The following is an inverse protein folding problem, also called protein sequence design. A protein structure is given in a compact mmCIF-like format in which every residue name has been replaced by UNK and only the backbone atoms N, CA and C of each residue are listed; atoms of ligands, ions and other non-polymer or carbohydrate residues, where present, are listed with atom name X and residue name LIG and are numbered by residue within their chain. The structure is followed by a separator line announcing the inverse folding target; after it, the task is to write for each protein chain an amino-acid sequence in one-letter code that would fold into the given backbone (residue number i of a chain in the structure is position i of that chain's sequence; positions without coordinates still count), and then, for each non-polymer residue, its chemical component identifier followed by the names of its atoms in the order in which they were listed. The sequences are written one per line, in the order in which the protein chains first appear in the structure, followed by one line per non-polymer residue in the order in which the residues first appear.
data_IF_605008515599
#
_entry.id   IF_605008515599
#
_cell.length_a   1.000
_cell.length_b   1.000
_cell.length_c   1.000
_cell.angle_alpha   90.00
_cell.angle_beta   90.00
_cell.angle_gamma   90.00
#
_symmetry.space_group_name_H-M   'P 1'
#
loop_
_entity.id
_entity.type
_entity.pdbx_description
1 polymer ?
#
# COMPACT_ATOMS: atom_id res chain seq x y z
N UNK A 1 -28.59 -7.36 -11.42
CA UNK A 1 -27.56 -7.01 -11.63
C UNK A 1 -26.66 -5.86 -12.10
N UNK A 2 -26.30 -4.94 -11.50
CA UNK A 2 -25.55 -3.99 -11.27
C UNK A 2 -24.02 -4.52 -11.56
N UNK A 3 -23.70 -4.50 -13.22
CA UNK A 3 -22.38 -4.97 -12.73
C UNK A 3 -21.79 -3.50 -11.84
N UNK A 4 -20.73 -4.37 -11.16
CA UNK A 4 -20.06 -2.85 -10.29
C UNK A 4 -19.02 -2.81 -10.98
N UNK A 5 -18.19 -1.56 -11.64
CA UNK A 5 -17.59 -1.84 -11.98
C UNK A 5 -16.34 -1.23 -10.53
N UNK A 6 -15.88 -2.53 -10.23
CA UNK A 6 -15.26 -2.68 -8.86
C UNK A 6 -14.14 -1.31 -9.27
N UNK A 7 -13.69 -0.67 -8.53
CA UNK A 7 -12.82 0.58 -8.81
C UNK A 7 -11.20 -0.45 -9.29
N UNK A 8 -10.99 0.92 -10.14
CA UNK A 8 -9.02 0.91 -10.74
C UNK A 8 -8.02 0.85 -9.65
N UNK A 9 -7.34 -0.31 -9.55
CA UNK A 9 -6.40 -0.02 -8.67
C UNK A 9 -5.47 0.98 -8.63
N UNK A 10 -5.14 2.17 -8.02
CA UNK A 10 -4.44 3.11 -8.08
C UNK A 10 -3.07 2.63 -8.14
N UNK A 11 -2.38 3.16 -9.46
CA UNK A 11 -1.01 3.31 -9.86
C UNK A 11 0.10 3.97 -8.87
N UNK A 12 -0.73 4.90 -8.51
CA UNK A 12 0.13 5.65 -7.13
C UNK A 12 -0.87 5.89 -5.83
N UNK A 13 -0.21 5.54 -4.55
CA UNK A 13 -1.09 6.24 -3.35
C UNK A 13 -0.14 7.40 -2.81
N UNK A 14 -0.48 7.97 -1.82
CA UNK A 14 -0.46 8.83 -0.95
C UNK A 14 -0.23 9.07 0.12
N UNK A 15 0.81 9.34 1.08
CA UNK A 15 -0.10 9.67 2.53
C UNK A 15 0.90 10.65 3.27
N UNK A 16 -0.12 11.78 3.47
CA UNK A 16 0.04 12.61 4.46
C UNK A 16 0.64 12.42 6.06
N UNK A 17 1.73 13.19 6.66
CA UNK A 17 2.41 12.73 7.81
C UNK A 17 2.80 14.21 8.47
N UNK A 18 2.61 14.33 9.60
CA UNK A 18 3.12 15.35 10.11
C UNK A 18 4.45 15.88 10.80
N UNK A 19 4.83 16.59 10.50
CA UNK A 19 6.29 16.87 11.24
C UNK A 19 6.12 17.97 12.20
N UNK A 20 5.87 18.78 12.65
CA UNK A 20 4.91 19.31 13.70
C UNK A 20 4.33 18.76 15.11
N UNK A 21 4.57 17.33 15.17
CA UNK A 21 3.88 16.91 16.15
C UNK A 21 5.34 16.14 17.12
N UNK A 22 4.33 15.53 17.84
CA UNK A 22 5.45 14.59 18.40
C UNK A 22 5.88 13.33 18.15
N UNK A 23 5.24 12.94 16.45
CA UNK A 23 5.49 12.24 15.81
C UNK A 23 6.13 11.83 14.97
N UNK A 24 7.14 13.04 14.81
CA UNK A 24 8.17 13.55 13.82
C UNK A 24 9.51 12.65 13.74
N UNK A 25 9.81 11.91 15.36
CA UNK A 25 10.69 10.92 15.29
C UNK A 25 10.16 10.31 14.50
N UNK A 26 9.16 9.33 14.73
CA UNK A 26 8.67 7.77 13.76
C UNK A 26 8.34 8.45 12.72
N UNK A 27 8.09 9.31 12.29
CA UNK A 27 7.53 9.58 10.90
C UNK A 27 8.69 9.98 9.65
N UNK A 28 9.96 10.51 10.74
CA UNK A 28 11.25 11.02 10.01
C UNK A 28 12.15 8.76 9.64
N UNK A 29 11.60 8.14 10.91
CA UNK A 29 12.15 6.82 10.85
C UNK A 29 11.44 5.84 10.20
N UNK A 30 9.89 6.14 9.43
CA UNK A 30 9.48 5.25 8.81
C UNK A 30 10.35 6.19 7.11
N UNK A 31 10.48 6.70 6.84
CA UNK A 31 10.83 7.13 5.34
C UNK A 31 12.23 6.59 5.40
N UNK A 32 13.19 6.80 6.52
CA UNK A 32 14.37 6.55 6.15
C UNK A 32 14.83 4.73 6.45
N UNK A 33 14.26 4.48 7.15
CA UNK A 33 13.86 3.09 6.91
C UNK A 33 13.23 1.80 6.51
N UNK A 34 12.72 2.71 5.38
CA UNK A 34 11.60 2.17 4.13
C UNK A 34 10.33 1.33 4.48
N UNK A 35 9.91 2.05 5.86
CA UNK A 35 8.43 0.99 6.56
C UNK A 35 7.10 2.23 6.85
N UNK A 36 6.26 1.52 6.15
CA UNK A 36 4.69 2.21 6.71
C UNK A 36 4.27 1.45 8.28
N UNK A 37 4.21 2.77 8.72
CA UNK A 37 3.81 2.51 10.48
C UNK A 37 1.95 1.82 10.33
N UNK A 38 1.50 0.89 10.16
CA UNK A 38 0.23 0.41 10.46
C UNK A 38 -0.27 0.31 11.66
N UNK A 39 -1.12 1.64 12.31
CA UNK A 39 -1.33 1.50 13.29
C UNK A 39 -2.61 1.10 13.69
N UNK A 40 -3.38 0.84 15.19
CA UNK A 40 -4.15 -0.10 15.29
C UNK A 40 -5.87 0.90 14.55
N UNK A 41 -6.76 0.17 14.09
CA UNK A 41 -8.20 0.97 14.11
C UNK A 41 -8.48 1.96 15.06
N UNK A 42 -8.57 1.12 16.44
CA UNK A 42 -8.95 2.21 17.85
C UNK A 42 -8.55 3.34 17.94
N UNK A 43 -6.59 3.98 17.02
CA UNK A 43 -6.11 4.47 17.22
C UNK A 43 -6.34 5.83 15.94
N UNK A 44 -7.29 5.61 15.19
CA UNK A 44 -7.59 6.78 13.79
C UNK A 44 -8.47 7.59 14.55
N UNK A 45 -8.21 8.66 13.60
CA UNK A 45 -8.72 10.10 13.90
C UNK A 45 -10.03 9.88 14.15
N UNK A 46 -11.17 8.96 13.09
CA UNK A 46 -12.45 9.76 13.13
C UNK A 46 -13.30 8.84 13.89
N UNK A 47 -13.87 8.84 14.86
CA UNK A 47 -14.74 8.07 15.46
C UNK A 47 -15.86 7.53 15.40
N UNK A 48 -16.16 7.83 14.38
CA UNK A 48 -17.45 7.40 13.35
C UNK A 48 -17.29 6.85 12.37
N UNK A 49 -16.21 5.56 12.23
CA UNK A 49 -15.88 4.79 11.46
C UNK A 49 -16.29 3.42 11.92
N UNK A 50 -16.04 2.64 11.04
CA UNK A 50 -16.61 1.19 11.06
C UNK A 50 -17.41 0.83 12.28
N UNK A 51 -18.78 1.11 12.27
CA UNK A 51 -19.97 1.36 13.35
C UNK A 51 -20.32 -0.38 13.19
N UNK A 52 -20.14 -0.98 13.86
CA UNK A 52 -20.07 -2.54 14.63
C UNK A 52 -21.36 -2.37 15.81
N UNK A 53 -22.42 -2.02 15.42
CA UNK A 53 -24.03 -1.73 16.25
C UNK A 53 -24.76 -2.72 16.46
N UNK A 54 -25.56 -3.50 17.25
CA UNK A 54 -26.13 -4.32 17.23
C UNK A 54 -27.53 -3.64 18.10
N UNK A 55 -28.97 -4.58 17.27
CA UNK A 55 -29.86 -4.29 18.00
C UNK A 55 -30.30 -4.62 19.06
N UNK A 56 -31.16 -3.60 20.13
CA UNK A 56 -31.29 -3.86 21.22
C UNK A 56 -32.43 -5.33 21.37
N UNK A 57 -33.24 -5.00 20.35
CA UNK A 57 -34.55 -6.21 20.07
C UNK A 57 -33.92 -6.84 18.92
N UNK A 58 -33.49 -7.85 18.44
CA UNK A 58 -33.68 -8.46 16.81
C UNK A 58 -34.61 -9.24 16.84
N UNK A 59 -35.72 -8.70 15.90
CA UNK A 59 -37.24 -9.18 15.40
C UNK A 59 -36.87 -10.52 15.07
N UNK A 60 -35.80 -11.40 14.46
CA UNK A 60 -35.52 -12.57 13.99
C UNK A 60 -35.00 -13.66 15.12
N UNK A 61 -34.60 -13.19 15.91
CA UNK A 61 -33.86 -13.52 16.77
C UNK A 61 -35.01 -14.72 17.91
N UNK A 62 -36.19 -14.57 17.57
CA UNK A 62 -36.78 -15.84 18.32
C UNK A 62 -37.27 -17.10 17.47
N UNK A 63 -36.43 -17.13 15.93
CA UNK A 63 -37.14 -17.79 15.12
C UNK A 63 -35.75 -19.33 15.11
N UNK A 64 -34.51 -18.96 16.28
CA UNK A 64 -33.31 -19.07 16.26
C UNK A 64 -33.15 -20.37 17.29
N UNK A 65 -32.75 -21.50 18.00
CA UNK A 65 -31.97 -22.03 19.28
C UNK A 65 -31.49 -20.76 20.24
N UNK A 66 -31.77 -20.62 21.29
CA UNK A 66 -31.12 -19.65 21.86
C UNK A 66 -29.12 -19.85 21.60
N UNK A 67 -29.02 -20.81 22.35
CA UNK A 67 -27.93 -21.36 21.61
C UNK A 67 -26.99 -20.99 20.83
N UNK A 68 -27.10 -20.89 19.82
CA UNK A 68 -26.70 -20.86 18.60
C UNK A 68 -27.28 -19.49 18.27
N UNK A 69 -27.98 -18.47 18.92
CA UNK A 69 -28.06 -16.73 19.04
C UNK A 69 -26.91 -16.32 19.36
N UNK A 70 -26.80 -16.86 20.97
CA UNK A 70 -25.12 -16.13 21.65
C UNK A 70 -23.87 -17.05 21.32
N UNK A 71 -23.99 -18.18 20.23
CA UNK A 71 -22.39 -18.53 19.71
C UNK A 71 -22.08 -17.32 18.59
N UNK A 72 -23.41 -17.24 17.87
CA UNK A 72 -22.79 -16.29 16.74
C UNK A 72 -22.69 -14.60 16.92
N UNK A 73 -23.53 -14.00 18.44
CA UNK A 73 -22.75 -12.63 18.73
C UNK A 73 -21.73 -12.82 19.30
N UNK A 74 -21.26 -14.42 20.12
CA UNK A 74 -19.46 -14.32 20.43
C UNK A 74 -19.02 -14.03 19.56
N UNK A 75 -19.30 -14.66 18.10
CA UNK A 75 -18.37 -14.92 17.39
C UNK A 75 -18.11 -13.41 16.74
N UNK A 76 -19.44 -12.68 16.32
CA UNK A 76 -19.13 -11.42 15.83
C UNK A 76 -18.53 -10.30 17.07
N UNK A 77 -18.69 -10.38 17.92
CA UNK A 77 -18.13 -9.81 18.88
C UNK A 77 -16.93 -9.76 18.95
N UNK A 78 -16.11 -11.09 19.20
CA UNK A 78 -14.64 -11.53 18.62
C UNK A 78 -14.12 -11.23 17.88
N UNK A 79 -15.13 -11.06 16.81
CA UNK A 79 -14.59 -10.74 15.25
C UNK A 79 -14.34 -9.36 15.37
N UNK A 80 -15.37 -8.84 15.58
CA UNK A 80 -15.08 -6.82 15.45
C UNK A 80 -14.31 -6.59 16.59
N UNK A 81 -14.07 -6.99 17.68
CA UNK A 81 -13.12 -6.58 19.00
C UNK A 81 -11.64 -7.08 18.00
N UNK A 82 -10.97 -8.00 17.45
CA UNK A 82 -10.49 -8.14 17.20
C UNK A 82 -10.48 -7.12 15.66
N UNK A 83 -11.08 -7.15 14.64
CA UNK A 83 -10.88 -6.01 13.44
C UNK A 83 -10.74 -4.36 14.17
N UNK A 84 -10.74 -3.88 15.36
CA UNK A 84 -10.56 -2.73 16.07
C UNK A 84 -9.03 -3.30 16.57
N UNK A 85 -8.44 -3.93 16.28
CA UNK A 85 -7.02 -3.94 16.79
C UNK A 85 -6.27 -4.47 15.58
N UNK A 86 -6.59 -4.42 14.24
CA UNK A 86 -5.58 -4.99 13.49
C UNK A 86 -5.33 -3.33 12.92
N UNK A 87 -4.29 -3.65 12.68
CA UNK A 87 -3.33 -2.61 11.84
C UNK A 87 -4.42 -2.67 10.73
N UNK A 88 -4.08 -1.30 10.28
CA UNK A 88 -4.84 -0.15 8.70
C UNK A 88 -3.74 1.04 8.41
N UNK A 89 -3.56 0.97 7.05
CA UNK A 89 -2.86 1.49 6.30
C UNK A 89 -3.81 2.50 5.34
N UNK A 90 -4.21 3.87 5.82
CA UNK A 90 -4.50 4.89 5.09
C UNK A 90 -3.88 5.45 4.14
N UNK A 91 -4.49 5.54 2.79
CA UNK A 91 -3.33 6.09 1.47
C UNK A 91 -4.53 7.14 0.50
N UNK A 92 -4.38 8.10 0.42
CA UNK A 92 -5.13 8.60 -0.95
C UNK A 92 -4.86 8.45 -2.24
N UNK A 93 -5.67 9.20 -3.06
CA UNK A 93 -5.06 9.00 -4.35
C UNK A 93 -4.65 10.49 -5.14
N UNK A 94 -4.54 11.60 -3.93
CA UNK A 94 -4.14 12.62 -4.09
C UNK A 94 -2.86 13.20 -3.37
N UNK A 95 -1.73 13.52 -3.73
CA UNK A 95 -1.07 14.59 -2.78
C UNK A 95 -1.49 15.97 -2.62
N UNK A 96 -2.21 16.58 -3.27
CA UNK A 96 -3.04 17.75 -3.60
C UNK A 96 -4.59 17.60 -2.61
N UNK A 97 -4.54 17.80 -1.62
CA UNK A 97 -5.80 18.22 -0.98
C UNK A 97 -5.75 18.87 -0.10
N UNK A 98 -6.23 20.15 -0.02
CA UNK A 98 -5.39 21.38 1.41
C UNK A 98 -6.27 20.61 2.91
N UNK A 99 -7.39 20.30 2.96
CA UNK A 99 -7.99 19.33 3.76
C UNK A 99 -6.91 18.40 4.05
N UNK A 100 -6.28 17.46 3.53
CA UNK A 100 -5.40 16.83 4.21
C UNK A 100 -4.10 16.73 4.84
N UNK A 101 -3.69 18.35 4.11
CA UNK A 101 -2.51 19.41 4.41
C UNK A 101 -2.50 19.64 5.58
N UNK A 102 -3.86 20.14 5.93
CA UNK A 102 -4.27 20.77 7.03
C UNK A 102 -4.02 20.06 8.15
N UNK A 103 -4.91 18.88 7.97
CA UNK A 103 -5.24 17.89 9.30
C UNK A 103 -3.99 16.59 9.48
N UNK A 104 -3.68 16.13 8.21
CA UNK A 104 -2.54 15.19 8.38
C UNK A 104 -0.92 15.63 8.00
N UNK A 105 -0.73 16.76 8.03
CA UNK A 105 0.43 17.04 7.25
C UNK A 105 0.74 18.53 8.41
N UNK A 106 0.14 18.41 9.76
CA UNK A 106 0.25 19.60 10.67
C UNK A 106 0.76 20.75 9.75
N UNK A 107 -0.72 21.58 9.57
CA UNK A 107 -0.89 22.80 8.90
C UNK A 107 0.04 22.68 7.99
N UNK A 108 0.22 22.19 7.24
CA UNK A 108 1.43 22.43 5.87
C UNK A 108 2.84 22.59 6.23
N UNK A 109 2.80 22.17 7.62
CA UNK A 109 4.25 21.61 8.07
C UNK A 109 4.93 20.56 7.60
N UNK A 110 4.17 19.74 7.80
CA UNK A 110 4.52 18.48 6.81
C UNK A 110 4.94 17.62 5.96
N UNK A 111 4.70 16.69 5.08
CA UNK A 111 4.90 15.97 4.13
C UNK A 111 3.73 15.04 3.52
N UNK A 112 4.21 15.02 2.25
CA UNK A 112 3.51 14.12 1.60
C UNK A 112 4.01 12.82 0.78
N UNK A 113 4.08 11.38 1.11
CA UNK A 113 4.39 10.47 0.66
C UNK A 113 4.16 10.18 -1.29
N UNK A 114 4.61 9.96 -1.86
CA UNK A 114 4.19 9.39 -3.04
C UNK A 114 4.80 8.02 -3.27
N UNK A 115 3.66 6.78 -3.22
CA UNK A 115 4.19 5.42 -3.75
C UNK A 115 4.00 5.06 -4.62
N UNK A 116 4.46 3.93 -5.31
CA UNK A 116 4.22 3.09 -6.39
C UNK A 116 3.65 1.70 -5.73
N UNK A 117 2.58 1.68 -6.36
CA UNK A 117 1.39 0.67 -5.80
C UNK A 117 2.29 -0.82 -6.09
N UNK A 118 3.09 -0.99 -7.16
CA UNK A 118 3.18 -2.33 -7.47
C UNK A 118 4.28 -2.41 -7.09
N UNK A 119 5.58 -1.66 -6.73
CA UNK A 119 7.10 -1.89 -5.51
C UNK A 119 6.45 -1.89 -4.23
N UNK A 120 5.02 -1.33 -3.88
CA UNK A 120 4.46 -1.68 -2.76
C UNK A 120 4.19 -2.91 -2.28
N UNK A 121 3.95 -3.36 -3.45
CA UNK A 121 3.84 -4.90 -3.55
C UNK A 121 4.77 -6.07 -3.41
N UNK A 122 6.14 -5.35 -3.73
CA UNK A 122 7.15 -6.17 -3.70
C UNK A 122 7.68 -6.73 -2.16
N UNK A 123 7.32 -5.44 -0.79
CA UNK A 123 6.91 -5.59 0.18
C UNK A 123 6.70 -6.27 0.97
N UNK A 124 6.13 -6.34 2.31
CA UNK A 124 5.40 -6.76 3.58
C UNK A 124 4.03 -6.75 3.18
N UNK A 125 3.78 -5.95 2.35
CA UNK A 125 2.40 -5.48 2.01
C UNK A 125 1.83 -6.11 0.72
N UNK A 126 2.86 -7.34 0.28
CA UNK A 126 2.67 -7.83 -0.99
C UNK A 126 1.13 -8.68 -0.95
N UNK A 127 0.92 -9.45 0.05
CA UNK A 127 -0.41 -10.05 -0.07
C UNK A 127 -1.23 -9.66 1.07
N UNK A 128 -1.72 -8.04 1.07
CA UNK A 128 -2.20 -7.63 1.84
C UNK A 128 -3.96 -7.05 1.31
N UNK A 129 -4.34 -7.18 1.23
CA UNK A 129 -5.71 -6.40 0.47
C UNK A 129 -5.81 -4.45 0.76
N UNK A 130 -5.34 -4.47 -0.54
CA UNK A 130 -5.80 -3.16 -0.98
C UNK A 130 -6.98 -2.63 -1.06
N UNK A 131 -8.12 -1.56 -0.50
CA UNK A 131 -9.46 -1.71 -0.44
C UNK A 131 -9.86 -0.47 -0.82
N UNK A 132 -10.85 0.31 -1.73
CA UNK A 132 -11.38 1.52 -1.70
C UNK A 132 -12.20 1.64 -0.63
N UNK A 133 -11.97 2.70 0.27
CA UNK A 133 -13.14 3.30 1.08
C UNK A 133 -14.59 3.58 0.07
N UNK A 134 -15.81 2.85 0.60
CA UNK A 134 -16.65 3.63 0.40
C UNK A 134 -17.46 4.80 1.32
N UNK A 135 -17.97 5.85 0.42
CA UNK A 135 -18.52 6.59 1.25
C UNK A 135 -19.90 6.71 1.09
N UNK A 136 -20.84 7.09 2.23
CA UNK A 136 -21.93 6.84 2.52
C UNK A 136 -22.74 7.64 3.38
N UNK A 137 -23.90 8.83 3.15
CA UNK A 137 -24.19 9.50 4.39
C UNK A 137 -25.68 8.74 5.00
N UNK A 138 -25.69 7.53 4.62
CA UNK A 138 -26.81 6.50 5.16
C UNK A 138 -25.47 5.74 6.60
N UNK A 139 -26.47 5.81 7.25
CA UNK A 139 -25.93 5.21 9.01
C UNK A 139 -25.85 3.20 8.19
N UNK A 140 -24.72 2.73 7.95
CA UNK A 140 -25.17 0.96 8.19
C UNK A 140 -25.56 0.73 8.90
N UNK A 141 -26.89 -0.31 8.12
CA UNK A 141 -27.79 -0.78 9.20
C UNK A 141 -26.85 -1.88 10.46
N UNK A 142 -28.04 -2.23 11.20
CA UNK A 142 -27.00 -2.77 12.30
C UNK A 142 -26.89 -4.19 12.16
N UNK A 143 -26.17 -5.04 12.52
CA UNK A 143 -26.09 -6.47 12.54
C UNK A 143 -26.76 -6.97 12.85
N UNK A 144 -27.92 -7.43 12.27
CA UNK A 144 -28.91 -8.13 12.66
C UNK A 144 -28.60 -9.73 12.52
N UNK A 145 -29.83 -10.86 12.56
CA UNK A 145 -29.23 -11.96 12.42
C UNK A 145 -29.87 -12.48 10.92
N UNK A 146 -30.72 -11.70 10.02
CA UNK A 146 -30.60 -11.84 9.33
C UNK A 146 -29.48 -11.37 7.91
N UNK A 147 -29.19 -10.39 8.85
CA UNK A 147 -27.82 -9.65 7.87
C UNK A 147 -26.74 -10.65 8.27
N UNK A 148 -26.23 -11.61 8.95
CA UNK A 148 -25.45 -12.78 9.35
C UNK A 148 -25.54 -13.69 8.93
N UNK A 149 -26.92 -14.23 8.92
CA UNK A 149 -27.15 -15.53 7.87
C UNK A 149 -26.65 -15.25 6.63
N UNK A 150 -26.99 -14.60 5.55
CA UNK A 150 -26.59 -14.39 4.39
C UNK A 150 -25.87 -13.58 4.09
N UNK A 151 -24.69 -13.54 4.73
CA UNK A 151 -23.46 -12.79 4.38
C UNK A 151 -22.20 -13.50 5.18
N UNK A 152 -20.97 -13.36 5.03
CA UNK A 152 -19.80 -13.90 5.68
C UNK A 152 -19.46 -12.67 6.40
N UNK A 153 -19.11 -13.36 7.86
CA UNK A 153 -18.82 -12.36 9.18
C UNK A 153 -17.36 -11.13 8.27
N UNK A 154 -16.92 -12.73 8.00
CA UNK A 154 -15.11 -11.31 7.46
C UNK A 154 -15.71 -10.21 6.95
N UNK A 155 -16.83 -10.63 5.44
CA UNK A 155 -16.74 -9.30 4.32
C UNK A 155 -17.65 -8.72 5.42
N UNK A 156 -18.65 -9.03 6.53
CA UNK A 156 -18.94 -7.67 7.07
C UNK A 156 -18.29 -6.90 7.44
N UNK A 157 -17.41 -7.15 7.95
CA UNK A 157 -16.47 -6.81 9.39
C UNK A 157 -15.28 -5.80 8.02
N UNK A 158 -14.94 -6.17 7.08
CA UNK A 158 -14.45 -5.74 6.28
C UNK A 158 -15.09 -4.51 5.85
N UNK A 159 -16.12 -4.70 4.85
CA UNK A 159 -17.28 -3.48 4.23
C UNK A 159 -17.53 -2.37 5.62
N UNK A 160 -17.51 -2.64 7.01
CA UNK A 160 -17.96 -1.76 7.85
C UNK A 160 -16.10 -0.97 7.82
N UNK A 161 -14.97 -1.62 8.47
CA UNK A 161 -13.97 -0.89 7.79
C UNK A 161 -14.06 -0.07 6.75
N UNK A 162 -14.10 -0.68 5.63
CA UNK A 162 -14.20 0.25 4.82
C UNK A 162 -15.25 1.61 4.07
N UNK A 163 -15.77 2.03 5.13
CA UNK A 163 -16.63 2.78 5.10
C UNK A 163 -16.56 3.74 5.87
N UNK A 164 -16.89 4.94 5.21
CA UNK A 164 -16.46 6.79 5.94
C UNK A 164 -18.14 7.03 5.32
N UNK A 165 -18.22 8.34 6.21
CA UNK A 165 -19.33 9.11 6.36
C UNK A 165 -19.21 10.13 4.94
N UNK A 166 -19.54 10.77 3.74
CA UNK A 166 -19.70 11.32 2.51
C UNK A 166 -18.89 12.32 2.21
N UNK A 167 -19.07 13.33 4.27
CA UNK A 167 -18.17 14.68 4.34
C UNK A 167 -16.46 14.02 3.85
N UNK A 168 -16.06 12.96 4.02
CA UNK A 168 -14.82 12.73 3.78
C UNK A 168 -14.44 12.08 2.58
N UNK A 169 -15.45 12.18 1.67
CA UNK A 169 -15.07 11.72 0.25
C UNK A 169 -13.98 12.48 -0.10
N UNK A 170 -13.58 13.68 -0.25
CA UNK A 170 -12.43 14.54 -0.44
C UNK A 170 -11.16 13.69 -0.60
N UNK A 171 -11.03 12.65 0.50
CA UNK A 171 -9.83 12.00 0.95
C UNK A 171 -9.34 11.03 -0.20
N UNK A 172 -10.62 10.84 -0.95
CA UNK A 172 -10.04 9.65 -1.70
C UNK A 172 -9.35 8.27 -1.44
N UNK A 173 -9.48 8.02 -0.13
CA UNK A 173 -9.02 6.77 0.45
C UNK A 173 -8.82 5.75 -0.07
N UNK A 174 -7.44 4.97 0.17
CA UNK A 174 -7.79 3.53 -0.08
C UNK A 174 -6.94 2.85 1.50
N UNK A 175 -7.28 1.87 1.55
CA UNK A 175 -6.67 1.02 2.35
C UNK A 175 -5.95 -0.27 2.72
N UNK A 176 -5.02 -0.36 3.12
CA UNK A 176 -4.45 -1.83 3.49
C UNK A 176 -4.89 -2.23 4.64
N UNK A 177 -5.42 -3.74 4.69
CA UNK A 177 -5.60 -4.61 6.08
C UNK A 177 -4.57 -5.30 6.81
N UNK A 178 -3.70 -4.81 7.25
CA UNK A 178 -2.40 -4.98 7.50
C UNK A 178 -1.81 -6.00 8.66
N UNK A 179 -3.29 -6.22 9.04
CA UNK A 179 -3.12 -7.53 9.80
C UNK A 179 -2.27 -6.97 11.47
N UNK A 180 -1.49 -7.30 11.74
CA UNK A 180 -0.83 -6.79 12.90
C UNK A 180 -0.36 -5.48 12.87
N UNK A 181 -0.31 -4.45 14.19
CA UNK A 181 0.12 -3.32 13.72
C UNK A 181 1.70 -3.29 14.21
N UNK A 182 1.88 -2.24 13.62
CA UNK A 182 3.33 -1.85 13.47
C UNK A 182 4.12 -1.71 12.28
N UNK A 183 5.34 -1.74 11.91
CA UNK A 183 5.91 -1.30 10.93
C UNK A 183 5.84 -2.91 9.64
N UNK A 184 5.72 -2.05 8.45
CA UNK A 184 5.49 -2.78 7.03
C UNK A 184 6.52 -2.29 6.37
N UNK A 185 7.70 -3.18 5.91
CA UNK A 185 8.65 -2.59 5.49
C UNK A 185 8.32 -2.87 3.64
N UNK A 186 8.60 -1.42 2.81
CA UNK A 186 9.04 -1.67 1.39
C UNK A 186 10.33 -1.47 0.74
N UNK A 187 10.13 -2.22 -0.82
CA UNK A 187 11.15 -1.61 -1.10
C UNK A 187 11.09 0.36 -1.27
N UNK A 188 12.46 0.38 -1.79
CA UNK A 188 13.03 1.32 -1.66
C UNK A 188 12.56 2.34 -2.94
N UNK A 189 12.31 1.44 -4.33
CA UNK A 189 11.55 2.03 -5.37
C UNK A 189 9.84 2.24 -4.83
N UNK A 190 9.57 2.05 -3.82
CA UNK A 190 8.15 2.06 -3.47
C UNK A 190 8.04 3.37 -3.32
N UNK A 191 8.61 4.36 -2.69
CA UNK A 191 8.53 5.50 -2.88
C UNK A 191 9.21 6.68 -3.27
N UNK A 192 8.31 7.07 -3.98
CA UNK A 192 8.78 7.78 -5.80
C UNK A 192 8.67 9.48 -5.32
N UNK A 193 8.38 9.71 -4.57
CA UNK A 193 8.52 10.99 -4.29
C UNK A 193 7.95 11.63 -2.76
N UNK A 194 8.63 12.79 -2.59
CA UNK A 194 8.42 13.35 -0.99
C UNK A 194 8.47 14.75 -0.91
N UNK A 195 7.01 15.12 -1.03
CA UNK A 195 6.58 16.49 -1.43
C UNK A 195 6.52 17.03 -0.29
N UNK A 196 7.40 18.26 0.28
CA UNK A 196 7.56 18.89 1.62
C UNK A 196 6.29 20.08 1.63
N UNK A 197 5.48 20.06 2.54
CA UNK A 197 4.88 21.20 3.12
C UNK A 197 5.42 22.67 2.64
N UNK A 198 3.97 23.83 2.47
CA UNK A 198 4.93 25.31 2.42
C UNK A 198 5.35 25.68 3.48
N UNK A 199 5.29 25.48 4.58
CA UNK A 199 5.75 25.32 6.04
C UNK A 199 7.13 24.57 6.94
N UNK A 200 7.16 23.84 6.03
CA UNK A 200 8.39 22.83 6.36
C UNK A 200 9.50 23.37 7.42
N UNK A 201 9.82 23.04 8.40
CA UNK A 201 10.89 23.55 8.93
C UNK A 201 12.48 23.39 8.54
N UNK A 202 13.28 24.18 8.34
CA UNK A 202 14.74 24.26 7.61
C UNK A 202 14.95 22.62 7.99
N UNK A 203 15.40 22.40 9.24
CA UNK A 203 16.00 21.60 10.27
C UNK A 203 15.74 20.23 9.32
N UNK A 204 13.70 19.71 9.36
CA UNK A 204 13.74 18.88 8.66
C UNK A 204 13.73 18.49 7.26
N UNK A 205 13.68 19.93 6.48
CA UNK A 205 14.05 19.55 5.28
C UNK A 205 15.56 19.16 5.21
N UNK A 206 16.48 20.15 5.62
CA UNK A 206 17.53 19.35 5.49
C UNK A 206 18.16 18.10 5.86
N UNK A 207 17.35 17.29 6.61
CA UNK A 207 17.75 16.04 7.21
C UNK A 207 17.07 15.49 6.12
N UNK A 208 16.19 15.57 5.26
CA UNK A 208 15.24 14.70 4.51
C UNK A 208 15.91 14.61 3.02
N UNK A 209 16.97 15.79 3.01
CA UNK A 209 17.51 15.86 2.05
C UNK A 209 18.95 15.03 1.82
N UNK A 210 19.23 15.22 3.13
CA UNK A 210 20.87 14.34 3.48
C UNK A 210 20.16 13.10 2.92
N UNK A 211 19.46 12.70 4.23
CA UNK A 211 19.03 11.54 4.32
C UNK A 211 18.61 10.39 3.16
N UNK A 212 17.89 11.50 1.91
CA UNK A 212 17.79 10.59 0.95
C UNK A 212 18.08 10.54 -0.27
N UNK A 213 19.17 11.44 -0.37
CA UNK A 213 20.42 11.85 -1.31
C UNK A 213 20.23 10.39 -2.22
N UNK A 214 21.08 9.10 -1.84
CA UNK A 214 21.14 8.28 -2.79
C UNK A 214 20.33 7.16 -2.63
N UNK A 215 18.64 7.88 -2.88
CA UNK A 215 17.55 6.89 -2.89
C UNK A 215 17.16 6.88 -4.21
N UNK A 216 16.20 6.24 -4.56
CA UNK A 216 15.62 6.05 -5.52
C UNK A 216 14.17 6.94 -5.38
N UNK A 217 14.51 8.34 -4.90
CA UNK A 217 13.58 9.36 -4.50
C UNK A 217 12.94 10.75 -4.62
N UNK A 218 12.13 11.47 -5.74
CA UNK A 218 12.22 12.47 -5.93
C UNK A 218 11.74 13.17 -4.85
N UNK A 219 12.70 14.53 -4.25
CA UNK A 219 12.07 15.26 -3.12
C UNK A 219 11.47 16.87 -3.72
N UNK A 220 10.41 17.36 -3.83
CA UNK A 220 9.72 18.19 -4.37
C UNK A 220 9.20 19.09 -2.69
N UNK A 221 9.48 20.71 -3.13
CA UNK A 221 9.40 21.92 -1.93
C UNK A 221 8.08 22.66 -2.17
N UNK A 222 7.32 22.89 -1.64
CA UNK A 222 6.04 23.36 -1.70
C UNK A 222 6.58 24.85 -1.65
N UNK A 223 5.28 25.72 -2.31
CA UNK A 223 5.06 26.99 -1.91
C UNK A 223 4.11 27.72 -2.56
N UNK A 224 4.22 28.99 -1.56
CA UNK A 224 2.38 29.38 -1.98
C UNK A 224 2.17 30.73 -3.22
N UNK A 225 1.84 30.36 -3.76
CA UNK A 225 1.89 30.94 -5.22
C UNK A 225 -0.29 31.75 -5.21
N UNK A 226 -0.46 32.75 -5.08
CA UNK A 226 -1.77 33.40 -4.32
C UNK A 226 -2.03 32.09 -3.83
N UNK A 227 -3.61 31.31 -4.08
CA UNK A 227 -4.44 30.50 -3.56
C UNK A 227 -3.62 29.02 -3.76
N UNK A 228 -2.64 28.88 -4.15
CA UNK A 228 -2.30 27.57 -5.16
C UNK A 228 -1.14 27.08 -4.12
N UNK A 229 -0.77 25.82 -3.81
CA UNK A 229 0.45 25.29 -3.56
C UNK A 229 1.09 25.11 -4.69
N UNK A 230 2.42 25.03 -4.77
CA UNK A 230 3.26 24.70 -6.83
C UNK A 230 4.32 24.06 -5.46
N UNK A 231 4.32 22.67 -6.19
CA UNK A 231 5.32 22.15 -5.91
C UNK A 231 6.85 22.18 -7.09
N UNK A 232 8.09 22.19 -6.36
CA UNK A 232 9.33 22.31 -7.43
C UNK A 232 10.33 21.15 -7.11
N UNK A 233 10.87 20.63 -7.68
CA UNK A 233 11.50 19.39 -7.55
C UNK A 233 13.07 20.04 -7.47
N UNK A 234 13.49 19.76 -5.95
CA UNK A 234 14.62 19.79 -5.55
C UNK A 234 15.89 18.98 -5.31
N UNK A 235 15.57 17.96 -5.18
CA UNK A 235 16.19 16.56 -5.43
C UNK A 235 15.62 15.52 -6.53
N UNK A 236 16.70 15.26 -7.27
CA UNK A 236 16.00 14.11 -8.39
C UNK A 236 16.51 13.02 -7.61
N UNK A 237 15.89 11.91 -8.64
CA UNK A 237 15.44 10.39 -8.04
C UNK A 237 17.59 10.47 -8.44
N UNK A 238 18.30 8.96 -7.53
CA UNK A 238 19.56 8.55 -7.75
C UNK A 238 19.22 7.90 -8.62
N UNK A 239 19.45 7.19 -9.86
CA UNK A 239 19.56 6.04 -10.61
C UNK A 239 19.63 4.31 -9.62
N UNK A 240 18.90 3.56 -10.21
CA UNK A 240 19.33 2.68 -9.38
C UNK A 240 20.69 1.71 -9.10
N UNK A 241 21.55 1.51 -10.46
CA UNK A 241 22.95 1.29 -10.09
C UNK A 241 23.18 2.36 -9.23
N UNK A 242 23.25 3.37 -8.93
CA UNK A 242 24.13 4.21 -8.27
C UNK A 242 23.28 4.49 -6.52
N UNK A 243 22.10 3.87 -6.65
CA UNK A 243 21.56 3.89 -5.12
C UNK A 243 21.98 3.40 -4.00
N UNK A 244 21.90 3.50 -2.60
CA UNK A 244 22.41 2.91 -1.34
C UNK A 244 21.44 1.32 -1.79
N UNK A 245 22.22 0.23 -1.65
CA UNK A 245 21.58 -0.82 -2.24
C UNK A 245 21.52 -1.99 -0.43
N UNK A 246 20.42 -2.69 -0.68
CA UNK A 246 20.28 -3.67 0.71
C UNK A 246 20.16 -4.98 0.04
N UNK A 247 19.82 -4.93 -1.29
CA UNK A 247 20.23 -6.30 -1.89
C UNK A 247 21.32 -6.55 -2.54
N UNK A 248 21.93 -7.72 -2.65
CA UNK A 248 23.24 -8.42 -3.67
C UNK A 248 23.12 -7.87 -5.44
N UNK A 249 21.90 -7.84 -5.46
CA UNK A 249 21.87 -7.85 -7.39
C UNK A 249 21.93 -8.68 -7.95
N UNK A 250 22.35 -10.05 -7.89
CA UNK A 250 22.41 -11.33 -8.28
C UNK A 250 21.65 -11.35 -9.16
N UNK A 251 22.47 -12.09 -10.67
CA UNK A 251 21.40 -12.59 -12.14
C UNK A 251 22.75 -13.45 -12.40
N UNK A 252 22.08 -14.71 -12.28
CA UNK A 252 22.99 -15.77 -13.03
C UNK A 252 22.74 -16.09 -14.32
N UNK A 253 22.87 -15.66 -15.51
CA UNK A 253 22.69 -16.05 -16.65
C UNK A 253 22.18 -17.17 -17.01
N UNK A 254 22.82 -18.26 -16.58
CA UNK A 254 22.73 -19.64 -16.54
C UNK A 254 21.11 -19.98 -16.26
N UNK A 255 20.41 -19.49 -15.37
CA UNK A 255 18.66 -19.73 -15.46
C UNK A 255 18.16 -19.47 -16.49
N UNK A 256 18.43 -18.71 -17.25
CA UNK A 256 17.88 -18.37 -18.53
C UNK A 256 18.34 -19.55 -19.53
N UNK A 257 19.20 -20.34 -19.44
CA UNK A 257 19.55 -21.09 -19.73
C UNK A 257 18.86 -22.93 -19.80
N UNK A 258 18.29 -22.64 -18.63
CA UNK A 258 17.88 -23.70 -17.79
C UNK A 258 16.30 -23.82 -18.67
N UNK A 259 15.71 -22.90 -19.16
CA UNK A 259 14.62 -22.66 -19.85
C UNK A 259 14.22 -22.42 -21.23
N UNK A 260 15.43 -22.03 -22.01
CA UNK A 260 15.77 -21.52 -23.01
C UNK A 260 14.64 -21.76 -23.87
N UNK A 261 13.94 -23.39 -24.23
CA UNK A 261 13.47 -23.65 -25.62
C UNK A 261 12.36 -23.39 -25.29
N UNK A 262 11.67 -23.21 -24.07
CA UNK A 262 10.17 -22.57 -23.55
C UNK A 262 10.10 -21.24 -24.03
N UNK A 263 11.46 -20.50 -23.52
CA UNK A 263 11.59 -18.31 -23.29
C UNK A 263 11.65 -18.39 -25.02
N UNK A 264 11.77 -19.10 -26.16
CA UNK A 264 12.75 -18.81 -27.46
C UNK A 264 11.07 -19.25 -27.71
N UNK A 265 10.39 -19.76 -27.48
CA UNK A 265 9.27 -20.23 -28.51
C UNK A 265 8.01 -18.99 -27.84
N UNK A 266 7.99 -18.50 -26.69
CA UNK A 266 7.27 -17.53 -26.61
C UNK A 266 7.80 -16.14 -27.06
N UNK A 267 9.11 -15.80 -26.50
CA UNK A 267 9.69 -14.51 -27.05
C UNK A 267 9.97 -13.87 -28.48
N UNK A 268 10.42 -15.70 -29.34
CA UNK A 268 10.78 -15.28 -30.51
C UNK A 268 11.85 -14.57 -30.84
N UNK A 269 11.69 -13.32 -31.69
CA UNK A 269 12.81 -12.40 -31.98
C UNK A 269 13.01 -11.55 -30.77
N UNK A 270 12.52 -11.34 -29.75
CA UNK A 270 12.33 -10.35 -28.24
C UNK A 270 13.29 -11.31 -27.76
N UNK A 271 14.19 -12.53 -27.98
CA UNK A 271 14.42 -13.42 -26.37
C UNK A 271 16.04 -12.48 -25.69
N UNK A 272 16.49 -11.38 -26.41
CA UNK A 272 17.53 -10.67 -26.48
C UNK A 272 17.05 -9.86 -25.13
N UNK A 273 15.72 -9.51 -25.09
CA UNK A 273 14.97 -8.07 -24.59
C UNK A 273 15.02 -8.66 -22.88
N UNK A 274 14.64 -10.27 -22.80
CA UNK A 274 14.49 -10.56 -21.85
C UNK A 274 15.98 -10.46 -21.02
N UNK A 275 17.31 -10.89 -21.20
CA UNK A 275 18.08 -10.90 -20.52
C UNK A 275 18.70 -8.97 -20.45
N UNK A 276 18.36 -7.87 -21.24
CA UNK A 276 18.40 -6.57 -20.69
C UNK A 276 17.15 -6.44 -19.29
N UNK A 277 16.27 -6.84 -19.25
CA UNK A 277 14.98 -7.08 -18.82
C UNK A 277 15.65 -7.47 -17.21
N UNK A 278 16.26 -8.47 -17.27
CA UNK A 278 17.23 -9.47 -15.89
C UNK A 278 18.61 -8.41 -15.24
N UNK A 279 18.92 -7.60 -16.48
CA UNK A 279 20.29 -6.93 -16.17
C UNK A 279 19.36 -5.67 -15.34
N UNK A 280 18.12 -5.01 -15.63
CA UNK A 280 17.72 -3.93 -15.22
C UNK A 280 17.26 -4.02 -14.03
N UNK A 281 16.17 -5.43 -13.34
CA UNK A 281 16.03 -5.65 -12.51
C UNK A 281 17.21 -6.20 -11.46
N UNK A 282 18.40 -6.90 -12.12
CA UNK A 282 19.35 -6.88 -10.99
C UNK A 282 20.07 -5.02 -10.55
N UNK A 283 19.74 -4.34 -11.37
CA UNK A 283 19.78 -2.98 -10.69
C UNK A 283 19.23 -2.55 -9.31
N UNK A 284 17.98 -2.78 -9.20
CA UNK A 284 17.13 -2.76 -8.38
C UNK A 284 17.24 -2.66 -7.02
N UNK A 285 17.93 -1.52 -6.22
CA UNK A 285 18.46 -1.60 -4.81
C UNK A 285 18.44 -2.32 -4.07
N UNK A 286 16.56 -3.13 -3.71
CA UNK A 286 16.11 -4.41 -2.77
C UNK A 286 16.64 -5.34 -3.62
N UNK A 287 16.71 -5.94 -5.01
CA UNK A 287 17.06 -7.48 -5.17
C UNK A 287 18.61 -7.85 -4.67
N UNK A 288 18.00 -9.29 -4.14
CA UNK A 288 18.53 -9.63 -3.42
C UNK A 288 19.39 -10.90 -4.54
N UNK A 289 18.53 -11.80 -5.94
CA UNK A 289 18.95 -12.17 -6.71
C UNK A 289 17.58 -12.47 -7.56
N UNK A 290 17.92 -12.80 -8.49
CA UNK A 290 16.47 -13.93 -9.48
C UNK A 290 16.62 -14.92 -9.61
N UNK A 291 15.71 -15.51 -8.66
CA UNK A 291 15.83 -16.85 -8.45
C UNK A 291 15.28 -17.64 -9.34
N UNK A 292 14.08 -17.39 -10.12
CA UNK A 292 14.14 -18.30 -11.68
C UNK A 292 13.28 -17.19 -12.19
N UNK A 293 13.22 -17.90 -14.06
CA UNK A 293 12.48 -17.42 -15.13
C UNK A 293 11.66 -18.84 -15.70
N UNK A 294 10.49 -18.31 -15.86
CA UNK A 294 10.07 -19.83 -16.41
C UNK A 294 8.62 -19.41 -17.06
N UNK A 295 8.23 -19.91 -18.00
CA UNK A 295 6.71 -19.78 -18.75
C UNK A 295 6.09 -20.48 -18.34
N UNK A 296 4.42 -19.78 -18.33
CA UNK A 296 3.08 -20.20 -17.64
C UNK A 296 2.90 -21.39 -18.34
N UNK A 297 2.16 -22.40 -18.04
CA UNK A 297 1.29 -23.52 -18.68
C UNK A 297 1.05 -23.34 -19.89
N UNK A 298 0.10 -22.37 -20.21
CA UNK A 298 -0.32 -21.64 -21.43
C UNK A 298 1.04 -21.32 -22.21
N UNK A 299 1.97 -21.20 -22.46
CA UNK A 299 3.33 -20.76 -23.33
C UNK A 299 2.87 -19.00 -23.64
N UNK A 300 2.08 -18.13 -22.95
CA UNK A 300 1.99 -16.98 -23.09
C UNK A 300 2.71 -15.96 -22.74
N UNK A 301 2.48 -16.22 -21.02
CA UNK A 301 3.80 -15.34 -20.06
C UNK A 301 4.78 -15.86 -19.39
N UNK A 302 5.23 -15.11 -19.20
CA UNK A 302 7.13 -15.31 -18.62
C UNK A 302 6.76 -14.48 -17.21
N UNK A 303 7.24 -15.19 -15.78
CA UNK A 303 7.42 -14.97 -14.79
C UNK A 303 8.58 -14.86 -14.79
N UNK A 304 9.31 -13.68 -14.36
CA UNK A 304 10.74 -13.65 -13.50
C UNK A 304 9.91 -13.90 -11.85
N UNK A 305 10.92 -14.63 -10.97
CA UNK A 305 10.64 -14.94 -9.63
C UNK A 305 12.23 -13.96 -8.81
N UNK A 306 12.22 -12.97 -8.27
CA UNK A 306 13.13 -12.30 -7.15
C UNK A 306 13.44 -12.61 -5.85
N UNK A 307 14.37 -12.42 -5.02
CA UNK A 307 14.13 -12.18 -3.91
C UNK A 307 14.56 -11.00 -3.71
N UNK A 308 13.64 -10.52 -2.93
CA UNK A 308 14.46 -8.68 -2.31
C UNK A 308 14.49 -8.62 -0.77
N UNK A 309 15.74 -7.94 -0.38
CA UNK A 309 16.28 -8.02 0.78
C UNK A 309 15.54 -6.44 1.24
N UNK A 310 15.12 -7.03 2.25
CA UNK A 310 14.43 -5.04 2.63
C UNK A 310 15.32 -4.49 3.93
N UNK A 311 14.76 -3.40 4.19
CA UNK A 311 16.03 -2.75 4.98
C UNK A 311 15.78 -3.24 6.62
N UNK A 312 14.95 -4.02 6.81
CA UNK A 312 14.78 -4.28 8.11
C UNK A 312 15.95 -6.31 7.91
N UNK A 313 16.16 -6.62 6.98
CA UNK A 313 17.36 -7.69 7.05
C UNK A 313 16.91 -8.69 6.35
N UNK A 314 15.37 -8.50 6.37
CA UNK A 314 14.94 -10.08 5.99
C UNK A 314 14.35 -9.64 4.65
N UNK A 315 14.17 -11.29 3.75
CA UNK A 315 13.50 -11.27 2.20
C UNK A 315 12.54 -11.37 1.64
N UNK A 316 11.95 -11.17 1.00
CA UNK A 316 10.52 -11.39 0.40
C UNK A 316 10.62 -11.90 -0.95
N UNK A 317 10.35 -12.77 -1.23
CA UNK A 317 10.17 -13.29 -2.93
C UNK A 317 8.96 -12.55 -3.76
N UNK A 318 9.10 -12.18 -4.71
CA UNK A 318 8.15 -11.74 -5.67
C UNK A 318 8.21 -12.01 -6.77
N UNK A 319 7.21 -12.30 -7.59
CA UNK A 319 6.66 -12.65 -9.04
C UNK A 319 6.59 -11.26 -9.86
N UNK A 320 7.47 -11.15 -11.20
CA UNK A 320 7.09 -10.25 -12.04
C UNK A 320 6.57 -10.79 -13.45
N UNK A 321 5.66 -10.75 -13.75
CA UNK A 321 4.83 -10.93 -14.95
C UNK A 321 4.94 -9.79 -16.14
N UNK A 322 5.09 -10.75 -17.42
CA UNK A 322 5.41 -10.35 -18.72
C UNK A 322 4.74 -10.81 -19.85
N UNK A 323 4.42 -10.18 -20.75
CA UNK A 323 4.18 -10.49 -21.98
C UNK A 323 5.15 -11.15 -22.66
N UNK A 324 4.91 -11.45 -24.20
CA UNK A 324 5.46 -12.10 -25.20
C UNK A 324 6.40 -10.70 -25.60
N UNK A 325 5.61 -9.54 -25.60
CA UNK A 325 6.78 -8.33 -25.84
C UNK A 325 7.31 -7.72 -24.61
N UNK A 326 7.26 -8.19 -23.54
CA UNK A 326 8.13 -7.98 -22.41
C UNK A 326 7.38 -7.16 -21.64
N UNK A 327 6.53 -6.26 -21.99
CA UNK A 327 5.65 -5.82 -21.09
C UNK A 327 5.17 -6.10 -19.77
N UNK A 328 5.32 -4.82 -19.03
CA UNK A 328 5.04 -5.44 -17.45
C UNK A 328 3.77 -5.63 -17.24
N UNK A 329 3.12 -6.95 -17.19
CA UNK A 329 1.40 -7.49 -16.82
C UNK A 329 1.38 -7.17 -15.23
N UNK A 330 -0.29 -6.50 -15.01
CA UNK A 330 -0.41 -6.43 -13.51
C UNK A 330 -0.09 -7.29 -12.61
#
# INVERSE_FOLDING_TARGET
MVSENKPTRPTSLYRYRPLGSDLVKRELDAIFSSYLYAPRFDQMNDPMEAMIEYPAEDRFAFLMPKELLELSKKALSGTAATAKKSGLISMSTTHLDYPLWAYYASNFEGICLEFDTQELALGDLQRIPLLPVVYDSITPPQLTFELLAISETMDLITNRLMQKRQEWQHEKEWRYLAGKEGRKLYTDPALKRIYLGPRITQKSKARIIHKMKNRPVEIYEGSVQGFEVEFKCIQESAPWSECERTGAGIFDPQIICSSEDGLRAVLGDKFDALEQKCRELSDHPNLERIDEIRVTNENTIICLTGTYRLRGGHDVSANHWFDADMNRLP
#
